data_IF_196823665922
#
_entry.id   IF_196823665922
#
_cell.length_a   1.000
_cell.length_b   1.000
_cell.length_c   1.000
_cell.angle_alpha   90.00
_cell.angle_beta   90.00
_cell.angle_gamma   90.00
#
_symmetry.space_group_name_H-M   'P 1'
#
loop_
_entity.id
_entity.type
_entity.pdbx_description
1 polymer ?
#
# COMPACT_ATOMS: atom_id res chain seq x y z
N UNK A 1 -1.39 32.11 -35.92
CA UNK A 1 -2.51 32.32 -35.57
C UNK A 1 -3.43 31.67 -35.21
N UNK A 2 -3.43 29.95 -35.73
CA UNK A 2 -3.86 28.70 -35.32
C UNK A 2 -3.22 28.15 -34.10
N UNK A 3 -1.71 27.86 -34.09
CA UNK A 3 -1.01 27.37 -32.84
C UNK A 3 -1.61 28.09 -31.20
N UNK A 4 -1.79 29.24 -31.03
CA UNK A 4 -2.61 30.32 -30.14
C UNK A 4 -3.71 29.70 -29.33
N UNK A 5 -4.71 29.43 -30.29
CA UNK A 5 -6.24 29.29 -30.38
C UNK A 5 -6.26 27.50 -29.92
N UNK A 6 -5.10 27.06 -30.34
CA UNK A 6 -5.18 25.54 -29.87
C UNK A 6 -4.23 25.40 -29.04
N UNK A 7 -3.07 26.34 -28.06
CA UNK A 7 -2.83 26.27 -27.28
C UNK A 7 -3.46 26.70 -25.87
N UNK A 8 -4.72 27.48 -25.92
CA UNK A 8 -5.34 28.15 -25.38
C UNK A 8 -6.75 26.61 -25.13
N UNK A 9 -7.10 26.04 -25.89
CA UNK A 9 -7.55 25.22 -25.89
C UNK A 9 -7.25 23.82 -24.95
N UNK A 10 -6.08 23.69 -25.31
CA UNK A 10 -5.52 22.54 -24.26
C UNK A 10 -5.19 23.25 -23.17
N UNK A 11 -4.70 24.68 -22.41
CA UNK A 11 -4.49 24.77 -20.94
C UNK A 11 -6.15 24.66 -20.37
N UNK A 12 -7.01 25.62 -21.01
CA UNK A 12 -8.52 25.41 -20.68
C UNK A 12 -9.36 23.97 -20.30
N UNK A 13 -8.40 22.77 -21.56
CA UNK A 13 -9.11 21.13 -20.96
C UNK A 13 -8.16 21.05 -19.86
N UNK A 14 -6.80 20.89 -19.91
CA UNK A 14 -6.42 20.29 -18.24
C UNK A 14 -6.41 21.38 -17.10
N UNK A 15 -7.61 22.60 -17.13
CA UNK A 15 -7.77 23.14 -16.20
C UNK A 15 -9.38 22.54 -15.72
N UNK A 16 -10.01 22.13 -16.85
CA UNK A 16 -10.86 21.80 -16.40
C UNK A 16 -10.85 20.09 -15.85
N UNK A 17 -10.22 19.35 -16.52
CA UNK A 17 -9.58 18.07 -15.70
C UNK A 17 -9.44 18.46 -14.33
N UNK A 18 -8.40 19.15 -14.02
CA UNK A 18 -7.49 19.75 -12.47
C UNK A 18 -8.86 19.85 -11.86
N UNK A 19 -9.79 20.65 -12.25
CA UNK A 19 -11.04 20.86 -11.50
C UNK A 19 -12.12 19.80 -10.83
N UNK A 20 -12.38 19.13 -11.89
CA UNK A 20 -12.58 18.16 -11.33
C UNK A 20 -12.03 17.30 -10.55
N UNK A 21 -10.56 17.01 -10.72
CA UNK A 21 -10.13 15.87 -9.96
C UNK A 21 -9.70 16.36 -8.22
N UNK A 22 -9.78 17.96 -8.34
CA UNK A 22 -9.89 18.58 -7.16
C UNK A 22 -11.14 19.16 -6.31
N UNK A 23 -12.48 18.40 -7.15
CA UNK A 23 -13.47 18.39 -6.51
C UNK A 23 -13.99 16.51 -6.00
N UNK A 24 -13.44 16.08 -6.44
CA UNK A 24 -13.87 14.84 -5.98
C UNK A 24 -12.38 14.23 -5.00
N UNK A 25 -11.60 14.65 -5.03
CA UNK A 25 -10.38 14.36 -4.09
C UNK A 25 -11.30 15.39 -2.80
N UNK A 26 -11.26 16.54 -3.11
CA UNK A 26 -12.23 17.29 -1.71
C UNK A 26 -13.56 16.13 -1.48
N UNK A 27 -14.38 15.49 -1.95
CA UNK A 27 -15.85 14.97 -1.66
C UNK A 27 -15.15 13.74 -1.07
N UNK A 28 -14.19 13.19 -1.57
CA UNK A 28 -13.65 12.31 -0.29
C UNK A 28 -13.28 12.02 0.63
N UNK A 29 -12.30 13.33 0.39
CA UNK A 29 -11.93 14.24 1.63
C UNK A 29 -12.63 14.47 2.71
N UNK A 30 -14.07 14.86 2.25
CA UNK A 30 -15.15 15.22 3.46
C UNK A 30 -15.74 14.00 4.03
N UNK A 31 -15.73 12.84 3.12
CA UNK A 31 -16.30 11.66 3.77
C UNK A 31 -15.40 10.90 4.29
N UNK A 32 -14.24 11.63 4.66
CA UNK A 32 -13.02 10.40 5.64
C UNK A 32 -12.76 11.63 6.93
N UNK A 33 -13.06 12.58 6.83
CA UNK A 33 -12.52 13.78 8.02
C UNK A 33 -12.95 12.97 8.97
N UNK A 34 -13.85 12.51 9.39
CA UNK A 34 -14.39 12.37 10.55
C UNK A 34 -13.96 10.65 10.90
N UNK A 35 -13.67 9.95 9.69
CA UNK A 35 -12.95 8.39 10.14
C UNK A 35 -12.02 8.71 11.25
N UNK A 36 -11.48 8.14 11.79
CA UNK A 36 -10.72 7.57 12.96
C UNK A 36 -9.03 6.36 11.78
N UNK A 37 -9.89 6.75 10.90
CA UNK A 37 -8.71 5.76 10.12
C UNK A 37 -7.72 6.09 9.43
N UNK A 38 -6.48 5.42 9.53
CA UNK A 38 -5.43 5.73 8.46
C UNK A 38 -5.17 5.59 6.83
N UNK A 39 -6.38 4.48 6.78
CA UNK A 39 -6.19 3.74 5.48
C UNK A 39 -8.11 4.29 5.17
N UNK A 40 -8.39 4.64 3.63
CA UNK A 40 -9.56 4.27 3.05
C UNK A 40 -10.10 3.25 3.07
N UNK A 41 -11.71 2.80 3.32
CA UNK A 41 -12.28 1.72 3.62
C UNK A 41 -12.25 0.82 2.46
N UNK A 42 -11.75 0.75 1.38
CA UNK A 42 -11.24 0.00 0.48
C UNK A 42 -9.89 -1.09 0.78
N UNK A 43 -8.89 -0.17 1.22
CA UNK A 43 -7.54 -0.12 1.53
C UNK A 43 -7.62 -1.77 3.01
N UNK A 44 -8.58 -0.66 4.22
CA UNK A 44 -8.67 -1.37 5.16
C UNK A 44 -9.08 -2.38 5.24
N UNK A 45 -10.09 -2.96 3.85
CA UNK A 45 -10.97 -4.52 3.44
C UNK A 45 -10.09 -5.24 3.31
N UNK A 46 -8.89 -4.96 2.30
CA UNK A 46 -7.61 -5.37 1.52
C UNK A 46 -7.03 -5.82 3.33
N UNK A 47 -6.52 -5.03 3.68
CA UNK A 47 -5.08 -5.32 5.26
C UNK A 47 -6.23 -6.19 5.32
N UNK A 48 -7.81 -6.23 5.93
CA UNK A 48 -8.06 -6.93 6.44
C UNK A 48 -8.16 -8.66 6.35
N UNK A 49 -8.34 -8.63 4.53
CA UNK A 49 -8.00 -9.80 4.01
C UNK A 49 -6.60 -10.36 4.23
N UNK A 50 -5.49 -9.47 4.36
CA UNK A 50 -4.38 -9.71 4.23
C UNK A 50 -3.92 -10.28 5.48
N UNK A 51 -4.62 -10.17 7.00
CA UNK A 51 -4.41 -10.41 7.90
C UNK A 51 -4.47 -11.62 8.23
N UNK A 52 -6.12 -12.14 7.36
CA UNK A 52 -6.59 -13.78 7.73
C UNK A 52 -5.77 -14.51 6.76
N UNK A 53 -5.15 -13.95 5.78
CA UNK A 53 -4.30 -14.66 5.05
C UNK A 53 -3.10 -15.00 5.62
N UNK A 54 -2.19 -14.04 6.58
CA UNK A 54 -1.12 -14.26 7.25
C UNK A 54 -1.45 -15.20 8.47
N UNK A 55 -2.55 -15.03 8.67
CA UNK A 55 -2.62 -16.28 9.57
C UNK A 55 -2.71 -18.12 9.47
N UNK A 56 -2.69 -18.18 8.17
CA UNK A 56 -2.24 -19.39 7.09
C UNK A 56 -1.28 -19.47 7.11
N UNK A 57 -0.16 -18.52 6.87
CA UNK A 57 1.06 -18.64 6.49
C UNK A 57 1.89 -19.43 7.57
N UNK A 58 3.09 -20.27 7.04
CA UNK A 58 4.29 -21.12 7.82
C UNK A 58 5.46 -20.44 7.44
N UNK A 59 5.99 -19.68 8.12
CA UNK A 59 7.00 -19.08 8.41
C UNK A 59 8.09 -19.94 8.68
N UNK A 60 9.60 -20.05 7.90
CA UNK A 60 10.58 -20.58 8.25
C UNK A 60 11.81 -19.54 8.33
N UNK A 61 12.53 -19.56 9.68
CA UNK A 61 13.54 -18.15 9.69
C UNK A 61 14.96 -18.53 9.11
N UNK A 62 15.40 -17.95 8.04
CA UNK A 62 16.62 -18.22 7.68
C UNK A 62 17.90 -17.15 7.87
N UNK A 63 17.42 -16.13 8.51
CA UNK A 63 18.44 -15.15 9.49
C UNK A 63 17.53 -14.07 10.20
N UNK A 64 18.40 -13.64 10.94
CA UNK A 64 17.76 -12.51 12.17
C UNK A 64 16.90 -11.57 11.54
N UNK A 65 17.26 -11.31 10.24
CA UNK A 65 15.83 -10.66 9.60
C UNK A 65 15.43 -11.44 8.12
N UNK A 66 15.12 -12.77 7.65
CA UNK A 66 15.12 -12.75 6.60
C UNK A 66 14.17 -14.28 7.23
N UNK A 67 12.99 -14.58 6.42
CA UNK A 67 12.06 -15.30 6.28
C UNK A 67 11.66 -16.19 5.19
N UNK A 68 11.54 -17.29 5.01
CA UNK A 68 10.80 -17.85 3.73
C UNK A 68 9.26 -18.33 4.30
N UNK A 69 8.86 -18.52 2.74
CA UNK A 69 7.25 -18.99 3.11
C UNK A 69 7.21 -19.87 1.99
N UNK A 70 6.47 -21.46 1.95
CA UNK A 70 6.56 -21.96 0.83
C UNK A 70 5.19 -22.23 0.95
N UNK A 71 4.54 -21.50 -0.64
CA UNK A 71 2.59 -21.54 -0.91
C UNK A 71 3.09 -22.01 -2.23
N UNK A 72 2.32 -23.02 -1.96
CA UNK A 72 1.52 -23.82 -3.64
C UNK A 72 2.72 -23.98 -4.41
N UNK A 73 4.35 -24.58 -3.97
CA UNK A 73 5.01 -24.70 -4.86
C UNK A 73 5.97 -24.03 -4.51
N UNK A 74 5.91 -22.32 -4.62
CA UNK A 74 6.78 -21.35 -4.64
C UNK A 74 7.03 -20.89 -2.92
N UNK A 75 8.68 -20.35 -3.72
CA UNK A 75 9.25 -19.94 -1.99
C UNK A 75 9.29 -18.50 -2.58
N UNK A 76 8.41 -17.70 -0.90
CA UNK A 76 8.45 -16.29 -1.12
C UNK A 76 9.27 -15.68 0.37
N UNK A 77 10.01 -15.08 -0.06
CA UNK A 77 11.13 -14.50 0.72
C UNK A 77 11.24 -13.10 1.34
N UNK A 78 10.66 -12.70 2.48
CA UNK A 78 10.66 -11.42 2.91
C UNK A 78 12.38 -11.40 3.88
N UNK A 79 12.66 -9.94 3.68
CA UNK A 79 13.89 -9.23 3.87
C UNK A 79 13.62 -7.90 4.85
N UNK A 80 13.78 -7.87 6.17
CA UNK A 80 13.15 -7.15 7.11
C UNK A 80 13.68 -5.73 6.97
N UNK A 81 15.49 -6.13 7.31
CA UNK A 81 16.56 -5.23 6.87
C UNK A 81 16.38 -4.27 5.60
N UNK A 82 15.95 -4.85 4.49
CA UNK A 82 16.21 -4.07 3.23
C UNK A 82 14.30 -3.70 3.37
N UNK A 83 13.34 -4.19 3.38
CA UNK A 83 11.90 -4.01 3.74
C UNK A 83 11.04 -4.41 2.40
N UNK A 84 12.14 -5.56 1.69
CA UNK A 84 11.55 -6.39 0.78
C UNK A 84 10.44 -7.33 0.59
N UNK A 85 9.53 -7.83 0.10
CA UNK A 85 8.73 -8.99 -0.05
C UNK A 85 9.29 -8.97 -1.90
N UNK A 86 9.86 -10.80 -1.81
CA UNK A 86 9.46 -11.44 -3.20
C UNK A 86 8.59 -11.49 -4.18
N UNK A 87 7.22 -11.26 -3.26
CA UNK A 87 5.73 -10.95 -3.32
C UNK A 87 5.50 -9.56 -4.33
N UNK A 88 6.63 -8.56 -4.10
CA UNK A 88 6.54 -6.94 -4.59
C UNK A 88 5.10 -6.16 -4.04
N UNK A 89 4.34 -6.87 -3.21
CA UNK A 89 3.11 -5.94 -2.68
C UNK A 89 3.66 -4.90 -2.06
N UNK A 90 4.33 -5.36 -1.15
CA UNK A 90 5.05 -4.06 -0.06
C UNK A 90 5.83 -2.91 -1.34
N UNK A 91 6.54 -3.69 -2.25
CA UNK A 91 7.52 -2.77 -3.11
C UNK A 91 6.36 -1.60 -3.51
N UNK A 92 5.44 -2.17 -4.42
CA UNK A 92 4.38 -1.71 -5.06
C UNK A 92 3.53 -0.08 -4.19
N UNK A 93 2.73 -1.33 -3.65
CA UNK A 93 1.40 -0.57 -2.62
C UNK A 93 2.30 0.11 -1.64
N UNK A 94 3.39 -0.25 -1.07
CA UNK A 94 3.64 0.41 0.34
C UNK A 94 2.70 -0.03 1.83
N UNK A 95 2.04 -0.75 1.19
CA UNK A 95 0.91 -1.74 2.01
C UNK A 95 1.84 -3.58 3.12
N UNK A 96 1.65 -3.08 3.79
CA UNK A 96 2.53 -4.70 4.20
C UNK A 96 1.48 -5.53 3.22
N UNK A 97 1.99 -6.27 3.12
CA UNK A 97 1.74 -8.15 2.45
C UNK A 97 1.50 -8.97 3.73
N UNK A 98 1.15 -10.28 3.29
CA UNK A 98 0.44 -11.10 4.42
C UNK A 98 1.78 -11.71 4.76
N UNK A 99 2.55 -12.09 4.01
CA UNK A 99 4.27 -12.22 4.38
C UNK A 99 4.98 -11.32 5.01
N UNK A 100 4.77 -9.82 4.91
CA UNK A 100 5.20 -9.16 5.96
C UNK A 100 4.50 -8.77 7.24
N UNK A 101 3.48 -9.29 6.89
CA UNK A 101 2.31 -9.05 8.59
C UNK A 101 3.17 -10.05 9.86
N UNK A 102 3.62 -11.66 8.77
CA UNK A 102 4.22 -12.05 9.69
C UNK A 102 5.34 -12.09 10.02
N UNK A 103 6.17 -11.50 8.99
CA UNK A 103 7.68 -11.25 9.80
C UNK A 103 7.68 -10.33 10.82
N UNK A 104 6.87 -9.07 10.24
CA UNK A 104 7.02 -8.54 11.38
C UNK A 104 6.27 -8.80 12.91
N UNK A 105 4.99 -9.90 12.93
CA UNK A 105 4.81 -10.37 14.13
C UNK A 105 6.12 -11.20 14.47
N UNK A 106 6.56 -12.19 13.89
CA UNK A 106 7.50 -13.19 14.54
C UNK A 106 8.64 -11.97 15.09
N UNK A 107 9.02 -10.96 14.70
CA UNK A 107 10.44 -10.05 15.12
C UNK A 107 9.85 -9.16 16.19
N UNK A 108 8.46 -8.94 16.35
CA UNK A 108 8.25 -8.11 17.28
C UNK A 108 8.52 -6.65 17.06
N UNK A 109 8.57 -6.24 15.91
CA UNK A 109 8.91 -4.84 15.19
C UNK A 109 7.61 -4.31 14.73
N UNK A 110 6.40 -4.87 15.32
CA UNK A 110 4.97 -4.31 15.12
C UNK A 110 5.22 -2.92 16.07
N UNK A 111 5.70 -2.45 16.94
CA UNK A 111 5.10 -1.10 17.82
C UNK A 111 5.84 -0.27 17.57
N UNK A 112 7.45 -0.48 16.52
CA UNK A 112 7.95 1.21 16.56
C UNK A 112 8.05 2.10 15.51
N UNK A 113 7.44 1.30 14.38
CA UNK A 113 8.03 2.47 13.19
C UNK A 113 6.98 2.82 12.22
N UNK A 114 5.60 2.11 12.42
CA UNK A 114 4.37 2.64 11.59
C UNK A 114 3.67 4.06 11.74
N UNK A 115 4.12 4.71 13.50
CA UNK A 115 3.71 5.87 12.90
C UNK A 115 4.62 7.31 12.84
N UNK A 116 5.59 7.16 11.69
CA UNK A 116 6.46 7.92 10.92
C UNK A 116 6.16 7.67 9.52
N UNK A 117 5.65 7.23 9.54
CA UNK A 117 4.81 7.30 7.90
C UNK A 117 3.70 8.47 7.60
#
# INVERSE_FOLDING_TARGET
>A
MFDVEREFSIVALFDEINRRFALLFRQRHMELVHSTNIFVPLIEKDISEYVNASNKLLAHQITKYKLSFTCHGDVTTVDLQRRTCTCRIFDLDKIPCPHDLVALRSQHFFCADFGNL
#
